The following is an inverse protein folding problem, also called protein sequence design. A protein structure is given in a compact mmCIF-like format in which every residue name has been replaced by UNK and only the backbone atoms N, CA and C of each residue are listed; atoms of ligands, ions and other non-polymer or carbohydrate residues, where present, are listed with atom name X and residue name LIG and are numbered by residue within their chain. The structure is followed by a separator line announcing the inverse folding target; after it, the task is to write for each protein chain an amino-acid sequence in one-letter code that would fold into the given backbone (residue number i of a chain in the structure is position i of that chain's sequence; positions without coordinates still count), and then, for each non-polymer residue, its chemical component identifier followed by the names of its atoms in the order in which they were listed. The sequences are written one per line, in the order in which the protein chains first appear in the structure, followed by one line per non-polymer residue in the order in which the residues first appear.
data_IF_888608093277
#
_entry.id   IF_888608093277
#
_cell.length_a   1.000
_cell.length_b   1.000
_cell.length_c   1.000
_cell.angle_alpha   90.00
_cell.angle_beta   90.00
_cell.angle_gamma   90.00
#
_symmetry.space_group_name_H-M   'P 1'
#
loop_
_entity.id
_entity.type
_entity.pdbx_description
1 polymer ?
#
# COMPACT_ATOMS: atom_id res chain seq x y z
N UNK A 1 -1.72 9.18 10.41
CA UNK A 1 -1.14 8.14 9.22
C UNK A 1 -0.75 9.06 8.01
N UNK A 2 -0.20 8.71 7.38
CA UNK A 2 -0.07 9.33 6.14
C UNK A 2 -1.28 8.93 5.21
N UNK A 3 -1.74 9.84 3.99
CA UNK A 3 -3.04 9.70 3.34
C UNK A 3 -2.39 8.51 2.04
N UNK A 4 -1.21 8.77 1.59
CA UNK A 4 -1.07 8.21 0.30
C UNK A 4 -0.64 6.91 0.76
N UNK A 5 -0.60 5.95 -0.39
CA UNK A 5 -0.26 3.97 -0.05
C UNK A 5 1.49 4.35 -0.24
N UNK A 6 2.17 3.95 0.04
CA UNK A 6 3.62 4.06 0.32
C UNK A 6 4.01 2.52 -0.78
N UNK A 7 4.32 2.67 -1.84
CA UNK A 7 4.53 1.62 -2.87
C UNK A 7 6.20 1.02 -2.85
N UNK A 8 6.97 0.03 -2.62
CA UNK A 8 8.29 0.18 -2.24
C UNK A 8 8.60 -1.75 -3.01
N UNK A 9 9.68 -2.03 -2.83
CA UNK A 9 10.53 -3.10 -3.85
C UNK A 9 9.82 -4.47 -2.68
N UNK A 10 10.14 -4.91 -1.54
CA UNK A 10 10.33 -5.77 -0.60
C UNK A 10 9.57 -5.83 0.97
N UNK A 11 9.50 -6.77 1.27
CA UNK A 11 8.67 -6.76 3.11
C UNK A 11 9.88 -6.34 3.88
N UNK A 12 11.21 -6.19 3.72
CA UNK A 12 11.87 -5.50 4.27
C UNK A 12 11.90 -4.49 4.55
N UNK A 13 11.85 -3.62 3.75
CA UNK A 13 11.51 -1.87 3.39
C UNK A 13 9.91 -1.47 3.57
N UNK A 14 8.97 -2.71 4.16
CA UNK A 14 7.77 -2.62 4.29
C UNK A 14 8.15 -2.49 5.84
N UNK A 15 8.47 -3.52 6.45
CA UNK A 15 8.91 -3.54 7.90
C UNK A 15 9.80 -2.27 8.16
N UNK A 16 10.80 -1.78 7.77
CA UNK A 16 11.43 -0.69 8.06
C UNK A 16 10.70 0.63 8.36
N UNK A 17 9.80 0.68 7.36
CA UNK A 17 9.35 1.91 6.93
C UNK A 17 8.29 1.89 8.12
N UNK A 18 7.16 0.59 8.65
CA UNK A 18 6.31 0.77 9.58
C UNK A 18 6.72 1.34 10.83
N UNK A 19 8.35 0.86 10.95
CA UNK A 19 9.06 1.04 12.46
C UNK A 19 8.80 2.75 12.37
N UNK A 20 8.86 3.59 11.24
CA UNK A 20 9.38 4.58 11.72
C UNK A 20 7.93 5.17 11.45
N UNK A 21 7.11 5.34 10.46
CA UNK A 21 5.85 5.62 10.46
C UNK A 21 4.43 5.73 10.40
N UNK A 22 3.31 5.74 10.31
CA UNK A 22 1.50 4.94 10.77
C UNK A 22 1.26 5.43 8.89
N UNK A 23 1.65 4.29 8.21
CA UNK A 23 1.34 4.64 6.85
C UNK A 23 0.92 3.35 6.18
N UNK A 24 0.11 3.18 4.85
CA UNK A 24 0.10 2.03 4.61
C UNK A 24 0.91 1.50 3.37
N UNK A 25 1.47 0.45 3.43
CA UNK A 25 2.50 0.01 2.15
C UNK A 25 1.89 -0.88 1.11
N UNK A 26 2.38 -1.23 0.00
CA UNK A 26 2.08 -2.42 -0.97
C UNK A 26 3.38 -2.64 -1.44
N UNK A 27 4.07 -3.33 -1.75
CA UNK A 27 4.92 -4.24 -2.19
C UNK A 27 4.44 -4.47 -3.96
N UNK A 28 5.57 -4.29 -4.80
CA UNK A 28 6.07 -4.76 -6.07
C UNK A 28 6.26 -6.68 -6.01
N UNK A 29 7.14 -6.65 -4.94
CA UNK A 29 8.22 -7.83 -4.79
C UNK A 29 8.62 -8.23 -6.65
N UNK A 30 9.55 -7.03 -6.61
CA UNK A 30 10.90 -7.36 -8.06
C UNK A 30 10.32 -6.78 -8.80
N UNK A 31 11.12 -6.72 -10.03
CA UNK A 31 10.74 -6.24 -11.56
C UNK A 31 9.63 -7.17 -12.00
N UNK A 32 9.13 -7.93 -11.64
CA UNK A 32 8.26 -8.42 -12.23
C UNK A 32 6.74 -8.65 -11.92
N UNK A 33 6.32 -7.62 -11.43
CA UNK A 33 4.74 -7.26 -11.14
C UNK A 33 4.09 -7.17 -12.39
N UNK A 34 2.90 -7.25 -12.27
CA UNK A 34 1.94 -7.42 -13.46
C UNK A 34 1.12 -6.23 -13.50
N UNK A 35 0.25 -6.72 -14.64
CA UNK A 35 -0.53 -5.67 -15.09
C UNK A 35 -1.90 -5.43 -13.30
N UNK A 36 -2.31 -6.57 -13.03
CA UNK A 36 -2.87 -6.47 -11.59
C UNK A 36 -2.73 -5.42 -10.51
N UNK A 37 -1.57 -5.54 -10.16
CA UNK A 37 -1.02 -4.80 -9.69
C UNK A 37 -0.97 -3.33 -9.85
N UNK A 38 -0.53 -2.81 -11.67
CA UNK A 38 -0.79 -1.79 -11.66
C UNK A 38 -1.85 -1.13 -11.54
N UNK A 39 -3.04 -1.59 -12.36
CA UNK A 39 -4.52 -1.48 -12.09
C UNK A 39 -4.96 -1.45 -11.03
N UNK A 40 -4.56 -2.29 -9.60
CA UNK A 40 -4.68 -1.58 -8.26
C UNK A 40 -3.74 -0.57 -7.69
N UNK A 41 -3.03 0.08 -8.21
CA UNK A 41 -2.26 1.15 -7.69
C UNK A 41 -2.92 2.22 -8.36
N UNK A 42 -3.43 2.34 -9.47
CA UNK A 42 -4.60 3.07 -10.50
C UNK A 42 -6.06 3.17 -9.39
N UNK A 43 -6.01 2.47 -8.62
CA UNK A 43 -7.41 2.65 -7.97
C UNK A 43 -7.09 2.81 -6.71
N UNK A 44 -6.07 2.56 -6.14
CA UNK A 44 -5.68 3.41 -5.08
C UNK A 44 -4.90 4.88 -4.99
N UNK A 45 -4.44 5.07 -5.82
CA UNK A 45 -4.13 6.42 -6.22
C UNK A 45 -5.37 7.48 -6.60
N UNK A 46 -6.39 6.90 -7.14
CA UNK A 46 -7.31 7.88 -7.09
C UNK A 46 -8.39 8.19 -5.56
N UNK A 47 -7.77 7.10 -5.25
CA UNK A 47 -9.20 7.30 -3.59
C UNK A 47 -8.06 7.74 -2.70
N UNK A 48 -6.81 7.74 -2.47
CA UNK A 48 -5.63 8.19 -1.76
C UNK A 48 -4.96 8.93 -1.75
N UNK A 49 -4.27 8.55 -3.33
CA UNK A 49 -3.19 8.71 -3.62
C UNK A 49 -1.65 7.49 -3.43
N UNK A 50 -0.66 8.29 -4.11
CA UNK A 50 0.15 7.10 -4.05
C UNK A 50 1.75 7.88 -4.01
N UNK A 51 2.43 7.08 -3.29
CA UNK A 51 3.93 7.25 -3.10
C UNK A 51 5.08 6.61 -3.41
N UNK A 52 5.18 6.64 -4.57
CA UNK A 52 6.95 5.54 -4.71
C UNK A 52 7.98 6.11 -4.07
N UNK A 53 8.46 4.61 -3.14
CA UNK A 53 9.31 4.91 -2.43
C UNK A 53 10.37 3.16 -2.87
N UNK A 54 11.36 3.24 -3.92
CA UNK A 54 12.00 2.22 -4.08
C UNK A 54 13.46 2.83 -3.98
N UNK A 55 14.05 1.81 -3.91
CA UNK A 55 15.77 1.58 -3.59
C UNK A 55 16.28 2.43 -4.78
N UNK A 56 17.63 3.42 -3.84
CA UNK A 56 18.40 4.02 -5.00
C UNK A 56 19.06 3.12 -6.10
N UNK A 57 18.91 1.87 -6.68
CA UNK A 57 19.46 1.20 -7.32
C UNK A 57 19.00 1.12 -8.74
N UNK A 58 19.37 0.19 -9.69
CA UNK A 58 19.17 -0.11 -11.19
C UNK A 58 17.39 -0.80 -10.93
N UNK A 59 17.32 -1.73 -10.14
CA UNK A 59 15.93 -2.33 -10.04
C UNK A 59 15.04 -1.29 -9.77
N UNK A 60 15.23 -0.58 -8.74
CA UNK A 60 14.31 0.67 -8.23
C UNK A 60 14.08 1.54 -9.05
N UNK A 61 15.18 1.87 -9.57
CA UNK A 61 15.00 3.01 -11.13
C UNK A 61 13.86 2.49 -12.16
N UNK A 62 14.15 1.22 -12.30
CA UNK A 62 13.16 0.50 -13.37
C UNK A 62 11.48 0.56 -12.93
N UNK A 63 11.48 -0.24 -12.01
CA UNK A 63 9.96 -0.28 -10.85
C UNK A 63 9.84 1.33 -10.88
N UNK A 64 10.45 2.27 -10.70
CA UNK A 64 9.74 3.56 -10.17
C UNK A 64 9.18 4.15 -11.25
N UNK A 65 10.58 3.63 -13.06
CA UNK A 65 9.72 4.38 -13.89
C UNK A 65 8.68 3.97 -14.79
N UNK A 66 8.20 2.86 -14.57
CA UNK A 66 6.97 1.72 -15.13
C UNK A 66 5.99 1.98 -14.41
N UNK A 67 5.85 2.56 -12.88
CA UNK A 67 5.11 2.65 -11.86
C UNK A 67 4.34 4.39 -12.45
N UNK A 68 5.46 5.42 -12.61
CA UNK A 68 5.23 6.62 -12.88
C UNK A 68 4.73 6.92 -14.20
N UNK A 69 5.19 5.93 -15.34
CA UNK A 69 4.43 6.02 -16.72
C UNK A 69 2.95 5.92 -16.49
N UNK A 70 2.83 4.20 -15.99
CA UNK A 70 1.10 4.74 -15.65
C UNK A 70 0.20 5.05 -14.89
N UNK A 71 1.16 5.96 -13.68
CA UNK A 71 0.19 7.10 -12.86
C UNK A 71 1.01 8.17 -12.78
N UNK A 72 0.57 8.93 -13.29
CA UNK A 72 1.86 10.15 -13.54
C UNK A 72 1.45 10.79 -12.74
N UNK A 73 0.52 10.86 -11.52
CA UNK A 73 0.40 11.95 -10.45
C UNK A 73 1.00 11.38 -9.22
N UNK A 74 1.27 9.90 -9.48
CA UNK A 74 2.11 9.58 -8.09
C UNK A 74 3.04 10.71 -7.58
N UNK A 75 3.18 10.73 -6.25
CA UNK A 75 4.44 11.81 -5.20
C UNK A 75 5.62 10.46 -5.64
N UNK A 76 6.83 11.27 -5.61
CA UNK A 76 8.08 10.45 -5.31
C UNK A 76 8.55 10.80 -4.00
N UNK A 77 9.37 9.76 -3.26
CA UNK A 77 10.59 9.61 -2.13
C UNK A 77 11.43 9.10 -2.94
N UNK A 78 12.49 9.84 -2.10
CA UNK A 78 14.04 9.51 -2.67
C UNK A 78 15.06 9.67 -1.53
N UNK A 79 15.78 8.58 -1.24
CA UNK A 79 16.63 8.49 -0.56
C UNK A 79 18.36 8.68 -1.11
N UNK A 80 18.93 9.07 0.00
CA UNK A 80 20.72 9.45 -0.51
C UNK A 80 20.77 7.99 -0.46
N UNK A 81 21.68 7.73 -1.60
CA UNK A 81 22.30 6.62 -1.75
C UNK A 81 23.05 6.21 -0.27
N UNK A 82 23.59 7.43 0.20
CA UNK A 82 24.58 7.37 1.57
C UNK A 82 23.98 6.96 2.95
N UNK A 83 22.56 7.41 2.74
CA UNK A 83 21.28 6.62 3.93
C UNK A 83 20.72 5.62 3.58
N UNK A 84 21.25 5.01 2.45
CA UNK A 84 20.63 3.45 1.83
C UNK A 84 21.60 2.52 1.98
N UNK A 85 23.21 2.71 2.44
CA UNK A 85 23.76 1.70 3.02
C UNK A 85 24.10 1.50 3.95
N UNK A 86 24.27 0.35 4.40
CA UNK A 86 25.01 -0.98 5.65
C UNK A 86 25.35 -1.96 5.24
N UNK A 87 26.70 -1.75 5.76
CA UNK A 87 27.69 -2.93 5.63
C UNK A 87 27.83 -3.53 4.21
N UNK A 88 27.68 -2.45 2.99
CA UNK A 88 28.20 -2.17 1.66
C UNK A 88 26.53 -3.21 1.19
N UNK A 89 25.62 -3.32 1.91
CA UNK A 89 24.07 -3.41 1.40
C UNK A 89 23.37 -2.47 1.19
N UNK A 90 22.56 -2.28 -0.01
CA UNK A 90 21.98 -1.14 -0.40
C UNK A 90 20.27 -1.07 -0.47
N UNK A 91 19.49 -0.07 0.13
CA UNK A 91 18.17 -0.79 0.32
C UNK A 91 17.67 0.42 1.19
N UNK A 92 15.89 0.55 1.25
CA UNK A 92 15.25 1.50 2.33
C UNK A 92 15.11 0.41 3.58
N UNK A 93 15.73 -0.27 3.28
CA UNK A 93 15.27 -1.72 4.89
C UNK A 93 16.55 -0.80 5.38
N UNK A 94 17.65 -0.25 4.91
CA UNK A 94 18.82 -0.02 5.94
C UNK A 94 18.85 1.58 6.39
N UNK A 95 17.71 2.24 5.70
CA UNK A 95 17.93 3.74 6.13
C UNK A 95 17.08 3.87 7.89
N UNK A 96 17.71 4.85 8.35
CA UNK A 96 17.06 5.72 9.46
C UNK A 96 15.89 5.80 9.31
N UNK A 97 14.86 5.65 11.01
CA UNK A 97 13.82 6.18 10.78
C UNK A 97 13.80 7.75 10.35
N UNK A 98 14.81 8.62 10.73
CA UNK A 98 14.66 9.92 10.06
C UNK A 98 14.84 10.33 9.20
N UNK A 99 15.26 9.76 8.19
CA UNK A 99 15.62 9.95 6.48
C UNK A 99 14.59 8.84 6.43
N UNK A 100 13.83 7.99 6.75
CA UNK A 100 12.54 7.78 5.87
C UNK A 100 11.73 8.94 6.05
N UNK A 101 11.26 9.46 7.40
CA UNK A 101 10.47 10.75 7.85
C UNK A 101 10.95 12.16 6.71
N UNK A 102 12.36 12.07 7.04
CA UNK A 102 12.44 13.17 5.66
C UNK A 102 12.66 13.16 4.17
N UNK A 103 12.42 11.66 3.60
CA UNK A 103 11.93 11.39 2.31
C UNK A 103 10.88 11.68 1.99
N UNK A 104 9.77 11.10 3.04
CA UNK A 104 8.27 11.28 3.07
C UNK A 104 7.70 12.88 3.27
N UNK A 105 8.51 13.28 3.53
CA UNK A 105 8.11 14.93 3.81
C UNK A 105 8.54 15.79 2.50
N UNK A 106 9.88 15.54 2.01
CA UNK A 106 10.49 15.72 0.88
C UNK A 106 9.33 15.64 -0.60
N UNK A 107 8.91 14.19 -0.28
CA UNK A 107 7.75 13.93 -1.06
C UNK A 107 6.16 14.51 -0.98
N UNK A 108 6.35 15.65 -0.25
CA UNK A 108 5.43 16.14 0.11
C UNK A 108 4.00 15.07 0.78
N UNK A 109 4.54 14.08 2.00
CA UNK A 109 3.33 13.03 1.67
C UNK A 109 2.65 14.18 2.82
N UNK A 110 1.50 13.68 2.40
CA UNK A 110 -0.37 14.33 3.68
C UNK A 110 -0.17 13.42 4.56
N UNK A 111 -0.71 14.36 5.56
CA UNK A 111 -1.30 13.31 6.92
C UNK A 111 -3.32 13.80 6.84
N UNK A 112 -3.45 12.35 7.34
CA UNK A 112 -4.81 12.07 7.32
C UNK A 112 -5.43 12.45 9.20
N UNK A 113 -6.26 11.65 9.54
CA UNK A 113 -6.93 11.09 10.51
C UNK A 113 -7.05 9.38 10.66
N UNK A 114 -7.10 8.94 11.09
CA UNK A 114 -7.09 7.56 11.09
C UNK A 114 -8.94 7.06 10.63
N UNK A 115 -9.57 6.32 10.12
CA UNK A 115 -10.70 6.13 9.93
C UNK A 115 -10.92 5.04 10.32
N UNK A 116 -12.04 4.65 10.93
CA UNK A 116 -12.78 3.42 11.38
C UNK A 116 -14.10 3.22 11.23
N UNK A 117 -14.15 3.83 9.74
CA UNK A 117 -15.56 3.22 9.25
C UNK A 117 -15.82 1.60 9.23
N UNK A 118 -15.40 1.07 9.01
CA UNK A 118 -15.40 -0.45 9.06
C UNK A 118 -14.64 -1.04 10.39
N UNK A 119 -15.52 -2.12 11.18
CA UNK A 119 -14.74 -2.80 12.02
C UNK A 119 -14.84 -4.81 11.99
N UNK A 120 -14.77 -5.13 13.02
CA UNK A 120 -14.84 -6.60 12.46
C UNK A 120 -15.88 -6.97 12.57
N UNK A 121 -16.90 -6.48 13.53
CA UNK A 121 -18.73 -6.35 13.28
C UNK A 121 -18.98 -6.27 11.70
N UNK A 122 -18.83 -5.65 11.04
CA UNK A 122 -18.54 -5.76 9.50
C UNK A 122 -18.77 -6.65 9.03
N UNK A 123 -17.05 -7.21 8.78
CA UNK A 123 -16.69 -8.55 8.36
C UNK A 123 -17.35 -9.67 8.67
N UNK A 124 -17.94 -9.85 10.02
CA UNK A 124 -18.79 -10.81 10.80
C UNK A 124 -20.08 -10.89 9.92
N UNK A 125 -20.96 -9.90 10.28
CA UNK A 125 -22.49 -9.55 9.13
C UNK A 125 -22.28 -9.94 8.29
N UNK A 126 -21.13 -9.81 7.33
CA UNK A 126 -20.93 -10.09 5.48
C UNK A 126 -20.69 -11.24 5.42
N UNK A 127 -19.73 -12.51 6.60
CA UNK A 127 -19.28 -13.75 6.39
C UNK A 127 -18.20 -12.99 5.54
N UNK A 128 -17.05 -13.05 6.18
CA UNK A 128 -15.59 -12.55 5.38
C UNK A 128 -14.87 -12.48 6.61
N UNK A 129 -15.29 -13.58 7.36
CA UNK A 129 -14.50 -13.86 8.89
C UNK A 129 -15.23 -15.18 9.13
N UNK A 130 -14.41 -15.64 10.18
CA UNK A 130 -14.98 -17.58 10.86
C UNK A 130 -16.19 -18.01 9.96
N UNK A 131 -16.11 -17.81 9.18
CA UNK A 131 -17.17 -19.11 7.92
C UNK A 131 -16.03 -19.54 7.03
N UNK A 132 -16.33 -20.78 6.54
CA UNK A 132 -15.92 -21.63 5.87
C UNK A 132 -15.76 -20.86 4.40
N UNK A 133 -16.39 -20.57 3.91
CA UNK A 133 -16.93 -19.54 2.53
C UNK A 133 -16.07 -18.07 2.70
N UNK A 134 -15.29 -17.56 3.96
CA UNK A 134 -15.06 -16.51 4.21
C UNK A 134 -13.16 -16.25 3.20
N UNK A 135 -12.90 -17.09 3.08
CA UNK A 135 -11.78 -16.90 2.20
C UNK A 135 -12.18 -16.66 0.89
N UNK A 136 -12.91 -17.61 0.09
CA UNK A 136 -13.74 -16.92 -1.44
C UNK A 136 -14.15 -15.68 -1.39
N UNK A 137 -15.08 -15.22 -0.41
CA UNK A 137 -15.37 -14.45 0.15
C UNK A 137 -15.13 -13.18 -0.11
N UNK A 138 -13.72 -12.97 0.46
CA UNK A 138 -12.88 -12.04 0.95
C UNK A 138 -11.68 -12.38 -0.55
N UNK A 139 -11.39 -12.97 -1.01
CA UNK A 139 -10.72 -12.91 -2.81
C UNK A 139 -11.94 -11.87 -4.00
N UNK A 140 -13.25 -12.45 -3.99
CA UNK A 140 -14.17 -11.80 -4.74
C UNK A 140 -14.43 -10.31 -4.32
N UNK A 141 -14.33 -10.22 -2.73
CA UNK A 141 -14.65 -8.67 -2.37
C UNK A 141 -13.60 -8.12 -3.03
N UNK A 142 -12.23 -8.32 -2.78
CA UNK A 142 -10.90 -7.49 -2.66
C UNK A 142 -10.95 -7.28 -4.64
N UNK A 143 -11.10 -8.32 -4.78
CA UNK A 143 -11.51 -8.13 -7.09
C UNK A 143 -12.16 -6.74 -6.90
N UNK A 144 -13.54 -7.23 -6.52
CA UNK A 144 -14.28 -6.17 -7.13
C UNK A 144 -14.69 -4.59 -6.55
N UNK A 145 -13.56 -4.79 -5.57
CA UNK A 145 -12.98 -3.01 -4.57
C UNK A 145 -11.34 -2.90 -5.46
N UNK A 146 -11.25 -3.28 -6.07
CA UNK A 146 -9.87 -3.52 -7.07
C UNK A 146 -8.56 -3.03 -5.67
N UNK A 147 -8.97 -3.87 -4.70
CA UNK A 147 -7.85 -3.62 -3.60
C UNK A 147 -6.72 -5.23 -3.71
N UNK A 148 -7.30 -5.84 -4.20
CA UNK A 148 -6.66 -7.56 -4.13
C UNK A 148 -7.13 -8.18 -2.67
N UNK A 149 -6.80 -9.75 -3.06
CA UNK A 149 -6.89 -10.15 -1.61
C UNK A 149 -5.69 -10.07 -0.65
N UNK A 150 -6.52 -10.35 1.06
CA UNK A 150 -6.32 -10.62 2.05
C UNK A 150 -6.79 -10.66 2.94
N UNK A 151 -6.52 -11.39 4.42
CA UNK A 151 -7.02 -12.14 4.84
C UNK A 151 -7.59 -11.26 6.56
N UNK A 152 -8.32 -11.75 7.01
CA UNK A 152 -9.81 -10.87 7.40
C UNK A 152 -9.12 -9.66 8.33
N UNK A 153 -7.74 -9.39 8.64
CA UNK A 153 -7.11 -8.60 9.80
C UNK A 153 -7.02 -7.61 9.00
N UNK A 154 -5.97 -8.13 7.94
CA UNK A 154 -5.56 -6.83 6.66
C UNK A 154 -6.89 -6.86 5.91
N UNK A 155 -7.79 -7.16 5.52
CA UNK A 155 -8.91 -6.79 4.59
C UNK A 155 -9.63 -5.47 5.56
N UNK A 156 -9.82 -5.79 6.69
CA UNK A 156 -9.84 -4.52 7.25
C UNK A 156 -9.02 -3.18 7.33
N UNK A 157 -8.35 -3.57 7.87
CA UNK A 157 -7.25 -2.71 7.72
C UNK A 157 -7.46 -1.43 6.19
N UNK A 158 -7.04 -2.59 5.20
CA UNK A 158 -7.06 -1.80 3.82
C UNK A 158 -8.60 -1.21 3.75
N UNK A 159 -10.05 -1.71 4.16
CA UNK A 159 -11.04 -1.01 3.65
C UNK A 159 -10.81 0.44 4.78
N UNK A 160 -10.90 0.49 5.69
CA UNK A 160 -10.36 1.57 6.46
C UNK A 160 -9.50 2.75 5.98
N UNK A 161 -8.20 1.70 5.13
CA UNK A 161 -7.55 3.01 4.58
C UNK A 161 -7.46 3.44 3.16
N UNK A 162 -7.51 2.29 2.47
CA UNK A 162 -7.90 2.84 1.07
C UNK A 162 -9.25 3.51 0.51
N UNK A 163 -10.07 4.50 1.68
CA UNK A 163 -10.71 4.99 1.78
C UNK A 163 -12.42 4.58 0.81
N UNK A 164 -11.87 3.18 1.33
CA UNK A 164 -13.26 2.62 0.58
C UNK A 164 -14.80 3.29 1.19
N UNK A 165 -15.69 4.12 0.93
CA UNK A 165 -17.30 4.37 1.04
C UNK A 165 -18.15 2.99 2.15
N UNK A 166 -19.05 3.20 2.51
CA UNK A 166 -20.03 2.02 3.02
C UNK A 166 -20.91 1.86 2.23
N UNK A 167 -21.16 2.80 0.77
CA UNK A 167 -21.90 2.31 -0.16
C UNK A 167 -21.39 1.53 -1.14
N UNK A 168 -19.74 1.50 -1.06
CA UNK A 168 -19.16 0.58 -2.25
C UNK A 168 -19.01 -0.82 -1.75
N UNK A 169 -18.67 -0.37 -0.20
CA UNK A 169 -18.23 -1.41 0.32
C UNK A 169 -20.01 -2.30 0.18
N UNK A 170 -20.89 -1.62 0.56
CA UNK A 170 -22.17 -2.53 0.25
C UNK A 170 -22.21 -3.32 -0.75
N UNK A 171 -22.10 -2.20 -1.97
CA UNK A 171 -22.73 -2.65 -3.06
C UNK A 171 -21.83 -3.84 -3.36
N UNK A 172 -20.26 -3.74 -3.42
CA UNK A 172 -19.48 -5.03 -3.40
C UNK A 172 -20.20 -6.14 -2.81
N UNK A 173 -20.30 -5.98 -1.36
CA UNK A 173 -20.94 -7.04 -0.77
C UNK A 173 -21.93 -7.72 -1.80
N UNK A 174 -23.19 -7.30 -1.97
CA UNK A 174 -24.68 -7.70 -2.66
C UNK A 174 -23.89 -8.55 -4.20
N UNK A 175 -22.93 -8.26 -4.47
CA UNK A 175 -22.14 -9.14 -6.06
C UNK A 175 -21.37 -10.30 -5.28
N UNK A 176 -20.84 -10.67 -4.10
CA UNK A 176 -20.19 -12.15 -3.89
C UNK A 176 -21.06 -12.87 -3.52
#
# INVERSE_FOLDING_TARGET
MIKETIVVEGKDDITNIKSAIDCELIATNGLAFGHDLIDRLKEIDKRCGIIIFTDPDFAGKKIREKIAKEIPNAKHAFLDRNKAIKKGDLGIENASKDDIINALKNAHASTRQRREEFTIKDLLDNNLTLSKSSKERRARLGDILSIGYFNSKQLLSKLNSFNISREEFESAVKKI
#
